data_IF_895478086331
#
_entry.id   IF_895478086331
#
_cell.length_a   1.000
_cell.length_b   1.000
_cell.length_c   1.000
_cell.angle_alpha   90.00
_cell.angle_beta   90.00
_cell.angle_gamma   90.00
#
_symmetry.space_group_name_H-M   'P 1'
#
loop_
_entity.id
_entity.type
_entity.pdbx_description
1 polymer ?
#
# COMPACT_ATOMS: atom_id res chain seq x y z
N UNK A 1 16.32 -11.83 -11.24
CA UNK A 1 15.12 -10.64 -11.62
C UNK A 1 15.62 -10.35 -9.68
N UNK A 2 15.64 -8.77 -9.52
CA UNK A 2 15.74 -8.15 -8.32
C UNK A 2 14.48 -7.98 -7.11
N UNK A 3 13.81 -8.86 -6.18
CA UNK A 3 13.35 -8.75 -6.00
C UNK A 3 12.08 -7.18 -5.54
N UNK A 4 11.23 -7.79 -4.58
CA UNK A 4 10.62 -6.31 -4.21
C UNK A 4 9.57 -6.40 -3.28
N UNK A 5 9.38 -5.26 -2.33
CA UNK A 5 8.99 -5.06 -1.33
C UNK A 5 7.51 -4.16 -1.63
N UNK A 6 6.22 -4.72 -1.21
CA UNK A 6 5.05 -3.57 -1.66
C UNK A 6 4.29 -4.30 -0.40
N UNK A 7 4.19 -2.38 0.30
CA UNK A 7 4.39 -2.09 1.43
C UNK A 7 2.47 -1.73 1.20
N UNK A 8 1.22 -2.29 1.52
CA UNK A 8 0.31 -2.35 1.42
C UNK A 8 -0.50 -1.63 2.60
N UNK A 9 -1.47 -0.86 2.53
CA UNK A 9 -1.38 0.42 3.51
C UNK A 9 -2.57 1.65 3.53
N UNK A 10 -2.56 1.67 4.69
CA UNK A 10 -3.73 3.17 4.32
C UNK A 10 -3.42 4.00 5.59
N UNK A 11 -2.88 4.01 6.67
CA UNK A 11 -2.26 4.40 7.79
C UNK A 11 -3.73 4.88 8.76
N UNK A 12 -5.10 5.16 8.37
CA UNK A 12 -6.01 5.29 9.01
C UNK A 12 -7.01 3.65 8.91
N UNK A 13 -7.63 3.45 10.02
CA UNK A 13 -8.20 2.11 9.70
C UNK A 13 -9.59 2.24 9.32
N UNK A 14 -9.74 1.34 8.65
CA UNK A 14 -11.16 1.15 8.38
C UNK A 14 -11.35 1.83 6.29
N UNK A 15 -10.19 2.39 6.24
CA UNK A 15 -10.14 3.18 4.35
C UNK A 15 -10.21 2.29 3.50
N UNK A 16 -9.99 0.74 3.73
CA UNK A 16 -9.85 0.18 2.61
C UNK A 16 -8.74 -0.99 1.85
N UNK A 17 -7.50 -0.76 2.54
CA UNK A 17 -6.41 -1.03 2.34
C UNK A 17 -6.11 -2.44 2.34
N UNK A 18 -6.66 -3.25 3.36
CA UNK A 18 -7.16 -4.84 2.93
C UNK A 18 -7.90 -5.23 2.20
N UNK A 19 -8.99 -4.31 2.03
CA UNK A 19 -9.77 -4.71 0.74
C UNK A 19 -9.08 -5.02 -0.67
N UNK A 20 -8.00 -3.35 -0.38
CA UNK A 20 -7.62 -3.11 -1.79
C UNK A 20 -6.15 -4.28 -1.89
N UNK A 21 -5.87 -4.33 -0.88
CA UNK A 21 -4.52 -5.58 -0.81
C UNK A 21 -5.50 -7.08 -1.41
N UNK A 22 -6.22 -7.52 -0.89
CA UNK A 22 -7.50 -9.15 -1.56
C UNK A 22 -7.02 -8.94 -3.51
N UNK A 23 -7.54 -7.59 -3.64
CA UNK A 23 -7.58 -7.46 -5.34
C UNK A 23 -6.21 -7.30 -5.80
N UNK A 24 -4.71 -6.53 -5.14
CA UNK A 24 -3.79 -6.56 -5.74
C UNK A 24 -3.05 -8.20 -5.79
N UNK A 25 -3.25 -9.18 -5.11
CA UNK A 25 -2.69 -10.14 -4.42
C UNK A 25 -3.62 -11.01 -5.54
N UNK A 26 -4.76 -10.90 -5.94
CA UNK A 26 -5.54 -11.50 -6.94
C UNK A 26 -5.03 -11.55 -8.69
N UNK A 27 -5.16 -10.26 -8.44
CA UNK A 27 -4.34 -9.66 -9.61
C UNK A 27 -2.99 -10.28 -9.94
N UNK A 28 -2.30 -10.41 -9.20
CA UNK A 28 -0.41 -10.65 -9.37
C UNK A 28 -1.26 -12.00 -9.36
N UNK A 29 -1.74 -13.23 -8.82
CA UNK A 29 -1.20 -14.63 -8.97
C UNK A 29 -2.12 -14.81 -10.55
N UNK A 30 -2.83 -13.70 -10.86
CA UNK A 30 -3.39 -14.36 -12.00
C UNK A 30 -2.56 -13.66 -13.27
N UNK A 31 -2.43 -12.73 -13.29
CA UNK A 31 -2.02 -12.16 -14.47
C UNK A 31 -0.28 -11.72 -14.68
N UNK A 32 0.07 -12.20 -13.48
CA UNK A 32 1.61 -12.70 -13.13
C UNK A 32 2.25 -13.55 -13.15
N UNK A 33 3.87 -13.57 -13.23
CA UNK A 33 4.30 -15.14 -13.43
C UNK A 33 5.56 -15.01 -11.93
N UNK A 34 5.06 -13.54 -11.07
CA UNK A 34 5.99 -13.22 -10.30
C UNK A 34 5.69 -14.15 -8.84
N UNK A 35 6.64 -14.37 -8.29
CA UNK A 35 7.12 -15.37 -7.38
C UNK A 35 6.65 -14.45 -5.91
N UNK A 36 5.80 -14.68 -5.43
CA UNK A 36 4.54 -13.72 -4.21
C UNK A 36 4.94 -14.96 -2.94
N UNK A 37 5.79 -13.96 -2.04
CA UNK A 37 5.12 -13.73 -0.50
C UNK A 37 4.49 -12.92 -0.47
N UNK A 38 3.31 -13.71 0.79
CA UNK A 38 2.66 -13.20 1.82
C UNK A 38 3.05 -12.63 2.98
N UNK A 39 2.85 -11.66 3.63
CA UNK A 39 3.38 -11.34 5.20
C UNK A 39 2.12 -10.46 5.28
N UNK A 40 1.62 -10.90 7.02
CA UNK A 40 0.24 -9.96 6.72
C UNK A 40 0.70 -9.70 8.29
N UNK A 41 0.63 -8.27 8.60
CA UNK A 41 0.96 -7.73 9.72
C UNK A 41 -0.32 -7.44 10.71
N UNK A 42 -1.48 -7.69 9.92
CA UNK A 42 -2.56 -7.13 10.80
C UNK A 42 -2.82 -8.63 11.81
N UNK A 43 -3.41 -8.59 13.19
CA UNK A 43 -3.48 -8.76 14.53
C UNK A 43 -4.22 -10.71 14.30
N UNK A 44 -4.98 -10.16 12.85
CA UNK A 44 -5.77 -11.60 12.88
C UNK A 44 -5.40 -12.19 11.61
N UNK A 45 -4.43 -11.53 10.54
CA UNK A 45 -3.78 -12.34 9.78
C UNK A 45 -4.72 -12.76 8.78
N UNK A 46 -5.93 -11.98 8.41
CA UNK A 46 -7.29 -12.82 7.60
C UNK A 46 -6.39 -12.95 6.04
N UNK A 47 -5.41 -11.99 5.90
CA UNK A 47 -5.41 -11.96 3.92
C UNK A 47 -4.11 -12.92 4.33
N UNK A 48 -3.13 -13.24 4.81
CA UNK A 48 -2.41 -14.62 5.53
C UNK A 48 -2.85 -15.80 5.21
N UNK A 49 -4.02 -16.01 5.96
CA UNK A 49 -4.73 -16.83 6.51
C UNK A 49 -5.35 -17.35 5.09
N UNK A 50 -5.73 -16.59 4.42
CA UNK A 50 -7.00 -16.90 2.87
C UNK A 50 -5.38 -16.94 1.77
N UNK A 51 -4.50 -16.31 1.93
CA UNK A 51 -3.71 -16.38 0.23
C UNK A 51 -2.25 -17.16 0.26
N UNK A 52 -2.05 -17.01 1.69
CA UNK A 52 -0.55 -17.77 1.95
C UNK A 52 -1.01 -18.80 2.78
N UNK A 53 -2.01 -19.62 3.12
CA UNK A 53 -2.71 -20.71 4.61
C UNK A 53 -1.39 -21.72 4.53
N UNK A 54 -0.29 -21.85 3.89
CA UNK A 54 0.39 -22.82 4.16
C UNK A 54 1.75 -22.23 5.40
N UNK A 55 1.82 -20.94 5.79
CA UNK A 55 2.43 -20.47 6.55
C UNK A 55 1.65 -19.77 7.72
N UNK A 56 0.14 -20.02 7.88
CA UNK A 56 -0.76 -18.50 8.25
C UNK A 56 -1.59 -20.39 9.48
N UNK A 57 -1.39 -21.47 8.92
CA UNK A 57 -2.23 -22.73 9.31
C UNK A 57 -1.33 -23.08 10.35
N UNK A 58 -1.86 -22.91 11.74
CA UNK A 58 -1.76 -23.99 13.41
C UNK A 58 -0.30 -23.74 13.44
N UNK A 59 0.70 -22.82 13.11
CA UNK A 59 2.22 -22.64 13.53
C UNK A 59 2.22 -21.71 14.88
N UNK A 60 2.57 -22.30 15.96
CA UNK A 60 2.51 -21.36 17.03
C UNK A 60 4.47 -20.81 16.90
N UNK A 61 4.55 -20.24 17.44
CA UNK A 61 5.95 -19.58 17.58
C UNK A 61 6.94 -20.55 18.20
N UNK A 62 6.53 -21.40 18.58
CA UNK A 62 7.61 -22.62 19.18
C UNK A 62 7.57 -23.55 18.19
N UNK A 63 6.58 -23.75 17.29
CA UNK A 63 6.99 -24.84 15.94
C UNK A 63 7.43 -24.35 14.98
N UNK A 64 8.17 -23.06 14.73
CA UNK A 64 8.57 -21.85 14.25
C UNK A 64 10.12 -22.23 14.36
N UNK A 65 10.47 -22.27 15.89
CA UNK A 65 11.46 -22.18 16.30
C UNK A 65 12.38 -23.20 16.61
N UNK A 66 11.65 -24.52 16.20
CA UNK A 66 12.03 -25.70 16.27
C UNK A 66 12.57 -26.24 14.95
N UNK A 67 12.02 -25.30 13.75
CA UNK A 67 12.60 -25.37 12.45
C UNK A 67 13.35 -24.41 12.48
N UNK A 68 13.65 -23.52 13.04
CA UNK A 68 14.53 -22.28 12.28
C UNK A 68 15.53 -21.96 12.23
N UNK A 69 15.96 -23.34 12.82
CA UNK A 69 17.87 -23.18 13.26
C UNK A 69 18.46 -23.60 12.13
N UNK A 70 18.85 -22.56 10.88
CA UNK A 70 19.29 -22.17 10.20
C UNK A 70 19.21 -23.04 9.00
N UNK A 71 17.86 -23.34 8.70
CA UNK A 71 17.54 -24.30 7.06
C UNK A 71 17.17 -23.10 6.10
N UNK A 72 17.05 -23.10 5.05
CA UNK A 72 17.38 -22.49 3.69
C UNK A 72 16.15 -21.70 3.37
N UNK A 73 14.53 -22.54 4.50
CA UNK A 73 13.41 -21.80 4.11
C UNK A 73 12.81 -20.65 5.16
N UNK A 74 13.39 -19.43 4.83
CA UNK A 74 13.15 -18.01 5.28
C UNK A 74 11.80 -17.96 5.58
N UNK A 75 10.67 -18.54 4.46
CA UNK A 75 8.99 -18.49 4.59
C UNK A 75 8.25 -19.00 5.59
N UNK A 76 9.42 -20.25 6.30
CA UNK A 76 8.45 -21.02 7.54
C UNK A 76 8.31 -19.53 8.70
N UNK A 77 9.57 -18.81 8.74
CA UNK A 77 9.35 -17.74 9.85
C UNK A 77 8.51 -16.62 9.35
N UNK A 78 7.69 -16.23 8.41
CA UNK A 78 6.83 -15.33 8.22
C UNK A 78 5.37 -15.42 9.17
N UNK A 79 4.78 -15.88 9.67
CA UNK A 79 4.25 -16.12 11.01
C UNK A 79 4.91 -15.02 12.34
N UNK A 80 6.27 -15.01 12.40
CA UNK A 80 6.51 -14.98 13.14
C UNK A 80 7.01 -13.31 13.22
N UNK A 81 6.78 -12.68 11.90
CA UNK A 81 7.31 -11.19 11.54
C UNK A 81 6.25 -10.80 12.36
N UNK A 82 7.03 -9.51 13.22
CA UNK A 82 6.20 -8.58 14.09
C UNK A 82 6.77 -6.69 14.05
N UNK A 83 6.67 -6.24 13.20
CA UNK A 83 7.30 -4.94 13.34
C UNK A 83 6.67 -4.48 14.45
N UNK A 84 7.85 -3.70 15.12
CA UNK A 84 7.65 -3.07 16.36
C UNK A 84 8.91 -1.70 16.66
N UNK A 85 8.74 -1.00 17.41
CA UNK A 85 10.15 -0.20 17.54
C UNK A 85 11.17 -0.90 18.65
N UNK A 86 11.12 -2.20 19.07
CA UNK A 86 12.10 -2.48 19.46
C UNK A 86 12.98 -3.37 18.73
N UNK A 87 14.36 -3.86 19.47
CA UNK A 87 15.33 -4.73 18.80
C UNK A 87 14.22 -5.77 18.23
N UNK A 88 13.51 -6.75 18.57
CA UNK A 88 13.03 -8.03 18.30
C UNK A 88 12.36 -7.71 17.16
N UNK A 89 11.52 -6.43 16.50
CA UNK A 89 10.87 -6.28 15.84
C UNK A 89 11.60 -5.61 14.65
N UNK A 90 12.29 -5.15 15.15
CA UNK A 90 13.60 -4.13 13.84
C UNK A 90 13.99 -5.99 13.03
N UNK A 91 14.63 -6.95 14.14
CA UNK A 91 15.32 -8.46 13.92
C UNK A 91 14.34 -9.00 13.03
N UNK A 92 12.94 -9.14 12.69
CA UNK A 92 12.00 -9.72 11.97
C UNK A 92 11.57 -8.92 10.87
N UNK A 93 11.64 -7.61 11.47
CA UNK A 93 11.13 -6.57 9.75
C UNK A 93 12.59 -7.08 8.87
N UNK A 94 13.50 -7.47 8.76
CA UNK A 94 14.99 -8.08 8.24
C UNK A 94 14.36 -9.25 7.16
N UNK A 95 13.50 -10.17 7.71
CA UNK A 95 13.62 -11.31 6.94
C UNK A 95 12.16 -10.89 5.71
N UNK A 96 11.78 -9.58 5.45
CA UNK A 96 10.97 -9.28 4.51
C UNK A 96 12.06 -8.57 3.39
N UNK A 97 12.70 -8.43 3.99
CA UNK A 97 14.18 -7.96 2.98
C UNK A 97 15.04 -8.80 2.07
N UNK A 98 15.25 -10.12 3.16
CA UNK A 98 16.15 -11.23 2.65
C UNK A 98 15.01 -12.14 1.75
N UNK A 99 13.65 -11.74 1.97
CA UNK A 99 13.02 -12.96 0.83
C UNK A 99 12.79 -11.83 0.12
N UNK A 100 12.81 -10.76 -0.19
CA UNK A 100 12.83 -9.63 -1.70
C UNK A 100 14.33 -9.52 -2.31
N UNK A 101 15.26 -9.86 -1.45
CA UNK A 101 16.51 -9.95 -1.83
C UNK A 101 17.09 -11.63 -2.80
N UNK A 102 16.22 -12.35 -2.13
CA UNK A 102 16.14 -13.61 -2.45
C UNK A 102 15.52 -13.70 -4.35
N UNK A 103 14.80 -12.29 -4.68
CA UNK A 103 14.34 -12.43 -6.14
C UNK A 103 12.55 -12.40 -5.36
N UNK A 104 11.71 -12.15 -4.90
CA UNK A 104 10.31 -12.62 -4.49
C UNK A 104 9.91 -10.97 -4.42
N UNK A 105 8.68 -11.23 -5.03
CA UNK A 105 7.59 -10.00 -4.79
C UNK A 105 7.21 -10.44 -3.39
N UNK A 106 7.04 -9.43 -2.20
CA UNK A 106 7.28 -9.58 -0.91
C UNK A 106 5.71 -8.79 -0.58
N UNK A 107 4.48 -8.99 -0.88
CA UNK A 107 3.45 -8.30 -0.24
C UNK A 107 3.42 -8.26 1.18
N UNK A 108 3.38 -7.20 1.96
CA UNK A 108 3.00 -6.66 3.47
C UNK A 108 1.86 -5.86 3.50
N UNK A 109 0.73 -6.68 4.16
CA UNK A 109 -0.48 -6.13 4.88
C UNK A 109 0.38 -5.72 5.95
N UNK A 110 0.10 -4.11 6.11
CA UNK A 110 0.46 -3.50 7.21
C UNK A 110 -0.61 -2.81 7.97
N UNK A 111 -1.06 -3.15 9.18
CA UNK A 111 -2.22 -2.61 10.08
C UNK A 111 -2.13 -0.80 9.82
N UNK A 112 -2.89 -0.66 10.59
CA UNK A 112 -3.21 0.75 10.28
C UNK A 112 -2.16 1.10 11.51
N UNK A 113 -2.04 2.54 11.38
CA UNK A 113 -0.28 2.82 12.28
C UNK A 113 0.39 2.44 12.51
N UNK A 114 1.15 2.06 11.27
CA UNK A 114 2.31 1.40 11.54
C UNK A 114 3.62 1.88 10.61
N UNK A 115 3.08 3.40 10.69
CA UNK A 115 4.41 4.30 9.75
C UNK A 115 5.38 4.43 10.86
N UNK A 116 5.39 4.73 12.01
CA UNK A 116 6.73 4.85 13.13
C UNK A 116 7.55 3.55 12.87
N UNK A 117 6.44 1.73 12.77
CA UNK A 117 7.29 0.90 13.38
C UNK A 117 8.15 0.17 12.03
N UNK A 118 7.39 0.77 10.65
CA UNK A 118 8.28 0.57 9.51
C UNK A 118 9.78 1.51 9.42
N UNK A 119 9.20 2.79 9.76
CA UNK A 119 10.15 4.01 9.69
C UNK A 119 11.31 4.06 10.38
N UNK A 120 11.25 3.33 11.73
CA UNK A 120 12.46 2.99 12.51
C UNK A 120 13.07 1.80 11.70
N UNK A 121 11.99 0.28 11.23
CA UNK A 121 13.13 -0.26 11.09
C UNK A 121 13.89 -0.12 10.21
N UNK A 122 13.47 0.66 8.94
CA UNK A 122 14.01 1.05 7.57
C UNK A 122 15.29 2.27 7.89
N UNK A 123 15.01 2.89 8.53
CA UNK A 123 16.22 4.00 9.01
C UNK A 123 17.29 3.22 10.08
N UNK A 124 16.70 2.25 10.58
CA UNK A 124 17.70 1.67 11.39
C UNK A 124 18.77 0.79 10.89
N UNK A 125 18.41 0.26 10.10
CA UNK A 125 19.19 -0.98 8.98
C UNK A 125 19.38 -0.54 7.55
N UNK A 126 19.64 1.24 7.55
CA UNK A 126 19.56 1.44 6.67
C UNK A 126 18.96 0.63 4.96
N UNK A 127 17.81 0.41 5.08
CA UNK A 127 17.69 -0.49 4.41
C UNK A 127 17.45 0.30 2.90
N UNK A 128 16.89 1.76 2.80
CA UNK A 128 16.95 2.26 1.86
C UNK A 128 18.16 2.45 0.90
N UNK A 129 19.24 2.66 1.55
CA UNK A 129 20.49 2.78 0.68
C UNK A 129 21.03 1.03 0.40
N UNK A 130 20.42 0.30 1.09
CA UNK A 130 20.88 -1.31 1.19
C UNK A 130 20.22 -1.60 -0.43
N UNK A 131 18.34 -0.82 -0.76
CA UNK A 131 18.03 -1.14 -1.81
C UNK A 131 18.37 -0.40 -3.09
N UNK A 132 18.89 0.24 -3.13
CA UNK A 132 19.69 0.89 -4.00
C UNK A 132 21.07 0.28 -4.59
N UNK A 133 22.03 -0.33 -3.35
CA UNK A 133 22.63 -1.65 -4.02
C UNK A 133 22.53 -2.75 -4.44
N UNK A 134 21.55 -3.19 -3.53
CA UNK A 134 21.00 -4.57 -4.02
C UNK A 134 19.57 -4.41 -5.32
N UNK A 135 19.43 -3.37 -5.74
CA UNK A 135 18.17 -3.53 -6.86
C UNK A 135 16.73 -3.79 -5.66
N UNK A 136 16.65 -4.18 -4.76
CA UNK A 136 15.36 -4.46 -4.30
C UNK A 136 14.31 -3.24 -4.42
N UNK A 137 13.24 -3.51 -5.00
CA UNK A 137 12.53 -2.27 -4.91
C UNK A 137 11.21 -2.45 -3.81
N UNK A 138 11.11 -1.04 -3.68
CA UNK A 138 10.22 -0.91 -2.95
C UNK A 138 9.52 -0.32 -3.24
N UNK A 139 7.80 -0.59 -2.66
CA UNK A 139 6.88 -0.28 -3.27
C UNK A 139 5.82 0.40 -1.87
N UNK A 140 4.85 1.34 -2.34
CA UNK A 140 3.95 2.24 -1.25
C UNK A 140 2.62 2.41 -1.90
N UNK A 141 2.00 1.08 -1.93
CA UNK A 141 0.50 1.26 -2.10
C UNK A 141 -0.58 1.64 -1.08
N UNK A 142 -0.24 3.20 -1.33
CA UNK A 142 -1.48 4.10 -0.05
C UNK A 142 -2.63 4.25 -0.80
N UNK A 143 -3.35 3.50 0.18
CA UNK A 143 -5.28 3.97 0.34
C UNK A 143 -5.63 5.55 1.15
N UNK A 144 -6.37 6.27 0.46
CA UNK A 144 -6.76 7.04 0.69
C UNK A 144 -8.01 7.09 0.87
N UNK A 145 -9.06 8.09 1.60
CA UNK A 145 -10.01 8.05 1.41
C UNK A 145 -9.97 10.04 1.29
N UNK A 146 -9.48 10.66 0.84
CA UNK A 146 -8.91 12.25 0.86
C UNK A 146 -9.29 13.04 1.66
N UNK A 147 -9.24 12.02 3.02
CA UNK A 147 -9.05 13.28 4.47
C UNK A 147 -7.71 13.76 4.25
N UNK A 148 -8.17 15.18 5.25
CA UNK A 148 -6.46 15.66 5.49
C UNK A 148 -5.96 14.77 6.64
N UNK A 149 -5.55 13.91 7.29
CA UNK A 149 -5.10 13.39 7.84
C UNK A 149 -4.79 11.88 7.09
N UNK A 150 -4.83 11.68 5.89
CA UNK A 150 -4.59 10.55 5.26
C UNK A 150 -3.65 11.27 3.61
N UNK A 151 -4.21 12.97 3.88
CA UNK A 151 -3.24 13.91 2.79
C UNK A 151 -1.81 13.89 3.81
N UNK A 152 -2.13 14.17 4.91
CA UNK A 152 -0.68 14.57 5.62
C UNK A 152 0.05 13.13 5.86
N UNK A 153 -0.32 12.37 5.68
CA UNK A 153 0.34 10.78 6.00
C UNK A 153 1.12 10.97 4.86
N UNK A 154 1.20 11.07 4.02
CA UNK A 154 0.78 10.86 2.68
C UNK A 154 2.19 11.70 2.11
N UNK A 155 1.84 12.98 2.79
CA UNK A 155 2.91 13.93 2.24
C UNK A 155 4.06 13.57 3.00
N UNK A 156 4.10 13.70 4.52
CA UNK A 156 5.25 12.81 4.96
C UNK A 156 6.02 11.64 4.54
N UNK A 157 5.27 10.81 3.73
CA UNK A 157 6.31 9.24 3.21
C UNK A 157 6.86 10.31 2.05
N UNK A 158 6.13 11.19 1.29
CA UNK A 158 7.20 11.25 -0.19
C UNK A 158 8.58 12.49 0.89
N UNK A 159 8.23 13.24 1.79
CA UNK A 159 9.18 14.39 2.31
C UNK A 159 10.40 13.37 3.14
N UNK A 160 10.17 12.21 3.23
CA UNK A 160 11.22 11.25 3.80
C UNK A 160 11.90 10.14 2.57
N UNK A 161 10.83 9.65 1.71
CA UNK A 161 11.60 8.45 0.93
C UNK A 161 11.50 8.89 -0.32
N UNK A 162 11.03 10.43 -0.55
CA UNK A 162 11.30 10.39 -2.50
C UNK A 162 11.48 9.25 -3.63
N UNK A 163 12.16 9.84 -3.93
CA UNK A 163 12.41 8.32 -5.33
C UNK A 163 13.20 7.19 -4.81
N UNK A 164 12.71 7.05 -3.31
CA UNK A 164 13.55 5.50 -2.94
C UNK A 164 12.41 4.64 -2.98
N UNK A 165 11.03 4.76 -3.10
CA UNK A 165 10.06 4.28 -3.08
C UNK A 165 9.56 4.49 -4.43
N UNK A 166 8.73 3.52 -4.89
CA UNK A 166 7.60 3.92 -6.05
C UNK A 166 6.16 3.94 -5.20
N UNK A 167 5.56 5.14 -5.80
CA UNK A 167 4.31 4.93 -5.04
C UNK A 167 2.84 4.65 -5.96
N UNK A 168 1.80 3.82 -5.42
CA UNK A 168 0.65 4.03 -5.99
C UNK A 168 -0.41 4.13 -4.84
N UNK A 169 -1.04 5.26 -5.23
CA UNK A 169 -1.64 6.04 -4.43
C UNK A 169 -3.61 5.13 -4.62
N UNK A 170 -4.22 4.72 -3.93
CA UNK A 170 -5.55 4.07 -4.10
C UNK A 170 -6.27 4.95 -3.16
N UNK A 171 -7.32 5.51 -4.40
CA UNK A 171 -8.73 6.92 -3.53
C UNK A 171 -9.79 5.50 -3.74
N UNK A 172 -10.12 5.25 -2.73
CA UNK A 172 -10.95 4.70 -2.49
C UNK A 172 -12.35 5.70 -2.23
N UNK A 173 -13.03 5.66 -3.32
CA UNK A 173 -14.74 5.75 -2.93
C UNK A 173 -15.56 5.68 -1.96
N UNK A 174 -15.50 4.60 -1.09
CA UNK A 174 -16.15 4.28 0.21
C UNK A 174 -17.65 4.13 -0.49
N UNK A 175 -17.70 3.18 0.34
CA UNK A 175 -19.76 2.42 0.78
C UNK A 175 -20.34 4.43 0.62
N UNK A 176 -20.53 4.74 0.11
CA UNK A 176 -21.11 6.01 0.34
C UNK A 176 -22.37 6.03 -1.65
N UNK A 177 -23.45 5.26 -1.33
CA UNK A 177 -24.33 4.64 -2.67
C UNK A 177 -24.60 5.98 -3.00
N UNK A 178 -24.37 7.17 -2.36
CA UNK A 178 -25.37 8.67 -2.64
C UNK A 178 -24.35 9.83 -2.86
N UNK A 179 -23.63 9.85 -2.31
CA UNK A 179 -22.26 10.72 -2.29
C UNK A 179 -21.23 10.46 -3.13
N UNK A 180 -20.77 10.60 -4.04
CA UNK A 180 -19.49 10.92 -4.25
C UNK A 180 -18.48 11.61 -3.89
N UNK A 181 -17.81 10.83 -3.55
CA UNK A 181 -16.27 11.64 -3.19
C UNK A 181 -15.68 13.05 -4.27
N UNK A 182 -15.68 14.13 -3.67
CA UNK A 182 -16.18 15.43 -4.25
C UNK A 182 -13.74 15.20 -4.89
N UNK A 183 -13.39 14.81 -3.50
CA UNK A 183 -12.14 14.51 -3.60
C UNK A 183 -11.43 16.46 -4.06
N UNK A 184 -12.17 17.38 -3.44
CA UNK A 184 -12.00 18.64 -3.15
C UNK A 184 -10.97 19.17 -2.74
N UNK A 185 -10.47 18.58 -1.69
CA UNK A 185 -9.93 19.06 -0.33
C UNK A 185 -8.16 18.17 -0.71
N UNK A 186 -7.51 16.88 -1.68
CA UNK A 186 -7.73 16.01 -2.66
C UNK A 186 -6.73 17.30 -3.70
N UNK A 187 -7.61 17.77 -4.68
CA UNK A 187 -7.23 18.61 -5.58
C UNK A 187 -6.90 19.95 -5.44
N UNK A 188 -7.19 20.38 -4.56
CA UNK A 188 -6.71 21.40 -3.68
C UNK A 188 -5.42 21.84 -2.80
N UNK A 189 -5.25 20.45 -2.20
CA UNK A 189 -3.82 20.84 -1.40
C UNK A 189 -2.40 20.82 -2.57
N UNK A 190 -2.36 22.03 -2.54
CA UNK A 190 -1.44 22.25 -3.60
C UNK A 190 0.05 21.57 -3.31
N UNK A 191 0.59 21.03 -2.33
CA UNK A 191 1.98 20.56 -1.35
C UNK A 191 1.65 19.02 -1.81
N UNK A 192 0.76 18.37 -1.79
CA UNK A 192 0.47 17.54 -1.79
C UNK A 192 0.38 16.80 -3.42
N UNK A 193 -0.42 17.87 -4.01
CA UNK A 193 0.04 18.17 -5.80
C UNK A 193 1.17 17.72 -6.83
N UNK A 194 1.82 19.04 -5.83
CA UNK A 194 3.27 18.79 -6.20
C UNK A 194 4.26 17.84 -6.04
N UNK A 195 4.09 16.90 -5.07
CA UNK A 195 5.00 15.87 -4.89
C UNK A 195 4.31 15.02 -5.85
N UNK A 196 3.21 14.69 -5.60
CA UNK A 196 2.53 13.41 -7.05
C UNK A 196 2.80 14.07 -8.45
N UNK A 197 3.29 15.03 -8.70
CA UNK A 197 4.16 15.64 -10.18
C UNK A 197 5.20 15.62 -9.80
N UNK A 198 5.90 15.57 -9.05
CA UNK A 198 7.43 15.41 -8.97
C UNK A 198 7.93 13.81 -8.90
N UNK A 199 7.50 13.20 -8.37
CA UNK A 199 7.57 11.85 -8.04
C UNK A 199 6.95 10.70 -8.69
N UNK A 200 7.32 9.96 -9.05
CA UNK A 200 6.77 8.48 -10.05
C UNK A 200 5.81 7.69 -9.19
N UNK A 201 4.44 8.68 -9.07
CA UNK A 201 3.17 7.97 -8.61
C UNK A 201 1.69 8.03 -9.49
N UNK A 202 1.87 6.36 -9.49
CA UNK A 202 0.43 5.98 -10.19
C UNK A 202 -1.03 6.59 -9.64
N UNK A 203 -1.51 6.66 -10.01
CA UNK A 203 -3.52 6.99 -9.03
C UNK A 203 -3.96 6.16 -9.26
N UNK A 204 -4.88 4.79 -8.30
CA UNK A 204 -5.91 4.06 -9.13
C UNK A 204 -6.92 4.58 -8.31
N UNK A 205 -8.47 3.97 -8.81
CA UNK A 205 -9.86 4.76 -8.23
C UNK A 205 -10.41 3.06 -7.48
N UNK A 206 -10.50 3.13 -6.74
CA UNK A 206 -10.74 1.75 -5.63
C UNK A 206 -12.62 1.96 -5.79
N UNK A 207 -13.34 1.70 -6.36
CA UNK A 207 -14.98 1.98 -6.48
C UNK A 207 -15.62 1.33 -5.24
N UNK A 208 -16.80 1.62 -4.87
CA UNK A 208 -17.52 0.71 -4.28
C UNK A 208 -17.34 -0.55 -4.26
N UNK A 209 -17.23 -1.94 -3.44
CA UNK A 209 -18.00 -3.14 -3.25
C UNK A 209 -18.89 -3.46 -2.39
N UNK A 210 -20.16 -2.70 -2.35
CA UNK A 210 -21.65 -3.37 -1.58
C UNK A 210 -21.66 -4.59 -1.71
N UNK A 211 -21.11 -5.05 0.13
CA UNK A 211 -21.80 -6.35 -0.36
C UNK A 211 -22.61 -6.38 1.56
N UNK A 212 -23.45 -6.68 2.16
CA UNK A 212 -24.23 -6.49 3.17
C UNK A 212 -23.18 -7.08 4.32
N UNK A 213 -23.26 -6.42 5.93
CA UNK A 213 -22.03 -6.53 6.74
C UNK A 213 -21.76 -8.19 6.53
N UNK A 214 -22.85 -8.61 6.98
CA UNK A 214 -22.43 -10.03 7.35
C UNK A 214 -21.94 -11.15 6.40
N UNK A 215 -21.64 -10.62 5.20
CA UNK A 215 -20.95 -11.16 4.34
C UNK A 215 -19.40 -10.83 4.29
N UNK A 216 -19.25 -9.73 4.49
CA UNK A 216 -17.77 -9.64 5.36
C UNK A 216 -17.27 -10.42 6.12
N UNK A 217 -17.89 -10.52 6.93
CA UNK A 217 -18.19 -11.69 7.98
C UNK A 217 -17.69 -13.22 7.93
N UNK A 218 -18.85 -14.01 6.87
CA UNK A 218 -18.37 -14.90 6.29
C UNK A 218 -17.09 -15.22 5.99
N UNK A 219 -17.04 -14.10 4.61
CA UNK A 219 -15.81 -13.61 3.70
C UNK A 219 -14.91 -13.95 4.49
N UNK A 220 -14.46 -13.49 6.27
CA UNK A 220 -13.39 -13.12 7.14
C UNK A 220 -13.29 -14.40 8.26
N UNK A 221 -14.12 -14.77 8.28
CA UNK A 221 -13.93 -16.28 9.20
C UNK A 221 -13.91 -17.38 8.49
N UNK A 222 -14.26 -17.56 7.79
CA UNK A 222 -13.81 -19.54 6.49
C UNK A 222 -12.39 -18.26 5.79
N UNK A 223 -11.53 -17.75 5.91
CA UNK A 223 -10.60 -17.05 4.99
C UNK A 223 -10.65 -17.02 3.52
N UNK A 224 -12.00 -16.73 2.75
CA UNK A 224 -12.11 -16.99 1.55
C UNK A 224 -11.55 -15.88 0.41
N UNK A 225 -10.82 -16.32 -0.66
CA UNK A 225 -10.64 -15.32 -1.39
C UNK A 225 -11.66 -14.97 -2.56
N UNK A 226 -11.53 -13.71 -3.13
CA UNK A 226 -12.94 -13.56 -3.68
C UNK A 226 -13.42 -14.61 -4.86
N UNK A 227 -11.95 -15.17 -5.35
CA UNK A 227 -11.82 -16.23 -6.41
C UNK A 227 -12.34 -17.34 -6.00
N UNK A 228 -12.77 -17.91 -4.32
CA UNK A 228 -12.62 -19.05 -4.42
C UNK A 228 -14.47 -18.36 -3.58
N UNK A 229 -15.00 -17.51 -3.19
CA UNK A 229 -16.33 -16.97 -3.18
C UNK A 229 -17.29 -17.30 -4.47
N UNK A 230 -16.52 -16.68 -5.64
CA UNK A 230 -17.50 -16.50 -6.36
C UNK A 230 -17.84 -17.93 -6.79
N UNK A 231 -16.95 -18.99 -6.81
CA UNK A 231 -16.93 -20.38 -7.17
C UNK A 231 -17.92 -21.61 -6.45
N UNK A 232 -17.64 -21.47 -4.81
CA UNK A 232 -18.83 -22.14 -4.08
C UNK A 232 -20.33 -22.30 -3.98
N UNK A 233 -20.40 -20.84 -4.81
CA UNK A 233 -22.05 -20.51 -4.87
C UNK A 233 -22.62 -20.43 -3.74
N UNK A 234 -24.04 -20.13 -3.17
CA UNK A 234 -24.76 -19.44 -2.22
C UNK A 234 -24.33 -19.97 -1.07
N UNK A 235 -23.46 -21.18 -0.77
CA UNK A 235 -23.00 -21.30 0.84
C UNK A 235 -21.60 -20.65 0.99
N UNK A 236 -21.05 -19.55 0.25
CA UNK A 236 -20.29 -18.29 0.39
C UNK A 236 -20.85 -16.90 -0.14
N UNK A 237 -21.44 -17.19 -1.10
CA UNK A 237 -22.18 -15.33 -1.85
C UNK A 237 -23.26 -15.83 -2.57
N UNK A 238 -24.51 -15.02 -2.82
CA UNK A 238 -25.23 -14.75 -3.26
C UNK A 238 -25.23 -14.76 -4.77
N UNK A 239 -25.83 -15.54 -6.06
CA UNK A 239 -25.87 -14.93 -7.33
C UNK A 239 -25.25 -13.36 -7.72
N UNK A 240 -26.07 -12.23 -6.95
CA UNK A 240 -25.86 -11.06 -7.11
C UNK A 240 -24.84 -10.16 -6.60
N UNK A 241 -24.60 -10.88 -5.39
CA UNK A 241 -23.25 -10.93 -4.96
C UNK A 241 -21.91 -11.96 -5.14
N UNK A 242 -22.25 -12.53 -6.23
CA UNK A 242 -20.71 -13.23 -6.91
C UNK A 242 -20.66 -12.25 -8.15
N UNK A 243 -21.72 -11.44 -8.65
CA UNK A 243 -21.43 -10.71 -10.13
C UNK A 243 -20.92 -9.79 -9.37
N UNK A 244 -21.43 -8.16 -8.23
CA UNK A 244 -20.74 -7.30 -7.76
C UNK A 244 -19.41 -7.25 -7.52
N UNK A 245 -18.83 -8.80 -6.77
CA UNK A 245 -17.09 -9.46 -6.53
C UNK A 245 -16.40 -9.59 -8.41
N UNK A 246 -17.25 -9.79 -8.92
CA UNK A 246 -16.74 -9.96 -10.30
C UNK A 246 -16.80 -8.44 -11.00
N UNK A 247 -17.62 -7.65 -11.20
CA UNK A 247 -17.55 -6.51 -11.75
C UNK A 247 -16.24 -5.90 -10.95
N UNK A 248 -16.33 -5.70 -9.68
CA UNK A 248 -15.54 -5.28 -9.07
C UNK A 248 -14.11 -5.61 -9.24
N UNK A 249 -13.26 -6.44 -9.23
CA UNK A 249 -12.72 -7.28 -9.35
C UNK A 249 -12.15 -7.01 -10.68
N UNK A 250 -12.93 -7.25 -11.82
CA UNK A 250 -12.22 -6.88 -13.05
C UNK A 250 -11.83 -5.58 -12.97
N UNK A 251 -12.92 -4.21 -13.06
CA UNK A 251 -11.94 -3.05 -12.77
C UNK A 251 -11.22 -2.79 -11.59
N UNK A 252 -10.84 -3.90 -10.75
CA UNK A 252 -9.67 -3.41 -9.95
C UNK A 252 -8.52 -4.06 -10.94
N UNK A 253 -8.66 -5.19 -11.83
CA UNK A 253 -7.49 -5.86 -12.42
C UNK A 253 -7.35 -4.84 -13.99
N UNK A 254 -8.50 -4.01 -14.37
CA UNK A 254 -7.88 -3.48 -15.44
C UNK A 254 -7.19 -2.60 -15.35
N UNK A 255 -7.19 -1.52 -13.89
CA UNK A 255 -6.44 -0.52 -12.78
C UNK A 255 -5.06 -0.79 -12.52
N UNK A 256 -5.29 -2.66 -12.29
CA UNK A 256 -3.52 -2.79 -12.02
C UNK A 256 -2.74 -2.98 -12.97
N UNK A 257 -3.42 -3.48 -14.30
CA UNK A 257 -2.49 -3.74 -15.37
C UNK A 257 -2.07 -2.66 -15.99
N UNK A 258 -2.18 -1.38 -15.70
CA UNK A 258 -1.33 -0.28 -16.14
C UNK A 258 0.12 -0.15 -15.33
N UNK A 259 0.10 -0.91 -14.36
CA UNK A 259 1.10 -0.68 -13.50
C UNK A 259 1.90 -1.61 -13.62
N UNK A 260 3.29 -0.74 -13.75
CA UNK A 260 4.88 -1.91 -14.22
C UNK A 260 5.73 -2.34 -13.33
N UNK A 261 5.16 -3.52 -12.51
CA UNK A 261 5.71 -4.40 -11.50
C UNK A 261 7.14 -4.17 -11.80
N UNK A 262 7.48 -4.83 -13.08
CA UNK A 262 8.96 -4.94 -13.45
C UNK A 262 9.64 -3.74 -14.10
N UNK A 263 9.40 -2.29 -13.63
CA UNK A 263 10.15 -1.65 -14.49
C UNK A 263 10.32 -0.19 -13.53
N UNK A 264 11.36 -0.37 -13.02
CA UNK A 264 11.80 0.85 -11.99
C UNK A 264 12.41 1.73 -13.01
N UNK A 265 12.02 2.69 -13.54
CA UNK A 265 12.86 4.04 -14.06
C UNK A 265 12.97 4.62 -12.80
N UNK A 266 14.45 4.40 -12.83
CA UNK A 266 15.86 5.06 -12.37
C UNK A 266 15.41 6.68 -12.48
N UNK A 267 14.47 7.56 -11.44
CA UNK A 267 14.20 8.79 -11.54
C UNK A 267 15.18 9.71 -10.49
N UNK A 268 16.23 9.15 -9.88
CA UNK A 268 17.12 9.50 -9.69
C UNK A 268 18.10 10.89 -9.89
N UNK A 269 18.03 11.12 -11.22
CA UNK A 269 18.19 12.94 -12.00
C UNK A 269 17.39 13.82 -11.50
N UNK A 270 16.22 14.02 -11.07
CA UNK A 270 15.33 14.89 -10.17
C UNK A 270 16.13 15.24 -8.90
N UNK A 271 16.45 16.52 -9.10
CA UNK A 271 17.43 16.87 -8.00
C UNK A 271 15.98 17.21 -6.91
N UNK A 272 16.21 16.96 -5.46
CA UNK A 272 15.31 17.67 -4.33
C UNK A 272 14.45 18.81 -4.94
N UNK A 273 13.36 18.81 -4.69
CA UNK A 273 12.64 20.62 -4.52
C UNK A 273 13.15 21.27 -3.31
N UNK A 274 14.03 22.33 -4.02
CA UNK A 274 14.28 22.90 -2.61
C UNK A 274 13.23 23.47 -2.20
N UNK A 275 13.05 23.67 -0.52
CA UNK A 275 11.85 23.89 0.06
C UNK A 275 11.52 25.55 -0.06
N UNK A 276 12.66 26.32 -0.25
CA UNK A 276 13.07 27.91 -0.59
C UNK A 276 11.95 28.33 -1.76
N UNK A 277 11.94 27.38 -2.73
CA UNK A 277 11.11 27.67 -3.75
C UNK A 277 9.45 28.08 -3.93
N UNK A 278 9.07 27.47 -2.74
CA UNK A 278 7.32 27.77 -2.53
C UNK A 278 7.61 28.93 -1.75
N UNK A 279 8.84 29.70 -0.92
CA UNK A 279 8.60 30.71 -0.57
C UNK A 279 9.56 32.44 -1.62
N UNK A 280 9.89 31.95 -2.22
CA UNK A 280 10.58 33.22 -3.07
C UNK A 280 9.35 34.26 -2.91
N UNK A 281 9.12 35.42 -2.25
CA UNK A 281 8.63 36.27 -1.86
C UNK A 281 8.67 37.17 -3.80
N UNK A 282 8.14 37.19 -4.59
CA UNK A 282 7.60 37.96 -5.52
C UNK A 282 6.40 38.73 -4.70
N UNK A 283 7.07 39.82 -3.66
CA UNK A 283 6.86 41.11 -2.90
C UNK A 283 8.06 42.03 -3.70
N UNK A 284 7.11 42.29 -5.11
CA UNK A 284 7.14 43.10 -5.88
C UNK A 284 5.83 44.06 -6.62
N UNK A 285 5.05 44.21 -5.12
CA UNK A 285 3.92 44.85 -5.19
C UNK A 285 4.64 46.22 -4.66
N UNK A 286 4.95 47.17 -6.05
CA UNK A 286 4.65 48.42 -6.08
C UNK A 286 3.48 49.21 -6.06
N UNK A 287 2.46 49.25 -4.96
CA UNK A 287 1.73 49.88 -4.82
C UNK A 287 1.71 50.99 -5.06
N UNK A 288 1.53 51.99 -5.82
CA UNK A 288 1.43 52.85 -6.53
C UNK A 288 0.05 53.73 -5.99
N UNK A 289 0.11 54.69 -5.21
CA UNK A 289 -1.09 54.82 -4.43
C UNK A 289 -2.01 56.32 -5.34
N UNK A 290 -1.77 56.17 -6.69
CA UNK A 290 -2.35 57.82 -6.74
C UNK A 290 -2.84 57.38 -8.29
N UNK A 291 -3.85 56.38 -8.24
CA UNK A 291 -5.04 56.50 -9.24
C UNK A 291 -6.59 56.52 -8.80
N UNK A 292 -6.95 57.26 -7.84
CA UNK A 292 -8.44 57.59 -7.24
C UNK A 292 -8.83 58.72 -8.34
N UNK A 293 -9.15 58.67 -9.82
CA UNK A 293 -9.84 59.52 -10.34
C UNK A 293 -10.07 59.02 -11.70
N UNK A 294 -11.48 58.78 -12.12
CA UNK A 294 -11.94 59.25 -13.35
C UNK A 294 -12.91 57.64 -13.42
N UNK A 295 -14.30 57.39 -13.22
CA UNK A 295 -14.98 57.65 -14.17
C UNK A 295 -16.54 57.75 -13.41
N UNK A 296 -17.27 58.54 -13.94
CA UNK A 296 -18.58 58.38 -13.53
C UNK A 296 -19.40 57.36 -13.49
#
# INVERSE_FOLDING_TARGET
MSGSIHFVNGEISGIGSSLFCRSLIEYLKKSTDLDLTIIDLEPICVIGKTYASQYYSQTSEALISEKSIFDDDLELEIPTIKLSSGAVGIEQGDLIYELAYQGKTVIVNLPSRSYESVHNWLQLADIVELSKQTKVQIWQWFTTNGSADSMDILSKLYQIYAHSFNYVIIKNEGDYPRIQNSWFSWKNNIELQAYIETFPTYQLMMPSLSLPDYRWDILSQNCLSFTTAKSHGHSAVTILEKQKIHTWLNTMFNQLSSIPFNQFDDLSEFSAFDDDDLFSDDTDDDFDENELSFLF
#
